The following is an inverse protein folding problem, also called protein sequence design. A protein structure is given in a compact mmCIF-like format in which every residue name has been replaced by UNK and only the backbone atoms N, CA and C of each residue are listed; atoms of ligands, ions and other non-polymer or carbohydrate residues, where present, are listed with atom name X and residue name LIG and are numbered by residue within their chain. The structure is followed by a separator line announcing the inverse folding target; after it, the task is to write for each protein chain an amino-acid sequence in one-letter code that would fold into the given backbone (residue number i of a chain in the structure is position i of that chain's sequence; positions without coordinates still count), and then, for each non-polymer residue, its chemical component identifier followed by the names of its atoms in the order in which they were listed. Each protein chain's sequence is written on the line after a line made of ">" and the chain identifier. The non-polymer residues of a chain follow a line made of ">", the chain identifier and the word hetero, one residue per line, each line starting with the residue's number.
data_IF_636066782483
#
_entry.id   IF_636066782483
#
_cell.length_a   1.000
_cell.length_b   1.000
_cell.length_c   1.000
_cell.angle_alpha   90.00
_cell.angle_beta   90.00
_cell.angle_gamma   90.00
#
_symmetry.space_group_name_H-M   'P 1'
#
loop_
_entity.id
_entity.type
_entity.pdbx_description
1 polymer ?
#
# COMPACT_ATOMS: atom_id res chain seq x y z
N UNK A 1 5.55 15.52 -4.33
CA UNK A 1 6.10 14.71 -4.74
C UNK A 1 6.96 14.13 -5.98
N UNK A 2 8.17 13.81 -5.99
CA UNK A 2 9.34 14.16 -6.52
C UNK A 2 9.40 12.97 -7.87
N UNK A 3 8.51 11.82 -7.77
CA UNK A 3 8.11 11.00 -8.60
C UNK A 3 7.64 9.73 -7.81
N UNK A 4 7.29 8.19 -8.85
CA UNK A 4 6.97 7.25 -7.81
C UNK A 4 7.25 6.27 -9.22
N UNK A 5 8.08 5.10 -7.93
CA UNK A 5 8.85 3.63 -8.69
C UNK A 5 7.26 2.79 -8.67
N UNK A 6 7.02 2.04 -9.77
CA UNK A 6 5.71 0.98 -9.49
C UNK A 6 7.00 -0.07 -9.64
N UNK A 7 6.42 -0.93 -8.52
CA UNK A 7 6.71 -1.86 -8.43
C UNK A 7 5.67 -3.02 -8.51
N UNK A 8 6.18 -4.34 -8.86
CA UNK A 8 5.40 -5.52 -9.11
C UNK A 8 5.75 -6.92 -9.89
N UNK A 9 7.39 -6.87 -9.78
CA UNK A 9 7.44 -7.95 -10.63
C UNK A 9 7.47 -7.81 -12.17
N UNK A 10 7.19 -8.95 -13.22
CA UNK A 10 6.91 -8.84 -14.35
C UNK A 10 5.37 -7.80 -14.80
N UNK A 11 4.60 -7.55 -13.77
CA UNK A 11 3.53 -6.36 -13.73
C UNK A 11 3.86 -5.10 -13.60
N UNK A 12 5.32 -4.31 -13.35
CA UNK A 12 5.86 -3.41 -12.64
C UNK A 12 5.62 -2.39 -13.85
N UNK A 13 5.51 -2.46 -15.28
CA UNK A 13 5.41 -1.66 -16.67
C UNK A 13 4.21 -1.32 -16.79
N UNK A 14 2.62 -2.91 -16.33
CA UNK A 14 1.49 -2.18 -16.71
C UNK A 14 1.44 -1.75 -15.16
N UNK A 15 1.92 -1.65 -14.25
CA UNK A 15 1.55 -0.98 -12.61
C UNK A 15 2.09 1.00 -12.70
N UNK A 16 3.12 1.13 -13.69
CA UNK A 16 3.74 2.42 -13.80
C UNK A 16 2.50 2.97 -15.20
N UNK A 17 2.24 2.14 -16.15
CA UNK A 17 1.19 3.21 -16.73
C UNK A 17 -0.01 3.03 -15.98
N UNK A 18 -0.57 2.04 -15.25
CA UNK A 18 -1.55 2.54 -14.33
C UNK A 18 -1.37 3.90 -13.32
N UNK A 19 -0.52 3.85 -13.09
CA UNK A 19 0.46 4.99 -12.23
C UNK A 19 -0.28 6.26 -13.08
N UNK A 20 0.59 6.60 -13.73
CA UNK A 20 0.78 7.45 -14.99
C UNK A 20 -1.08 7.70 -15.33
N UNK A 21 -2.38 6.69 -15.95
CA UNK A 21 -3.21 7.06 -16.40
C UNK A 21 -4.04 7.95 -14.87
N UNK A 22 -3.99 7.41 -13.99
CA UNK A 22 -4.46 7.98 -12.29
C UNK A 22 -4.04 9.00 -12.04
N UNK A 23 -2.88 9.27 -12.51
CA UNK A 23 -2.43 10.83 -12.41
C UNK A 23 -2.68 11.71 -13.13
N UNK A 24 -2.68 11.35 -14.36
CA UNK A 24 -3.76 12.27 -15.32
C UNK A 24 -4.93 12.62 -15.44
N UNK A 25 -5.66 11.97 -14.68
CA UNK A 25 -7.02 11.95 -14.31
C UNK A 25 -7.54 12.83 -12.64
N UNK A 26 -6.06 12.86 -11.87
CA UNK A 26 -5.69 13.53 -10.98
C UNK A 26 -5.33 15.20 -11.05
N UNK A 27 -4.17 15.65 -11.57
CA UNK A 27 -3.59 16.33 -12.08
C UNK A 27 -4.24 16.79 -13.74
N UNK A 28 -4.26 18.48 -13.53
CA UNK A 28 -4.02 18.70 -15.13
C UNK A 28 -2.88 18.55 -16.09
N UNK A 29 -2.80 17.57 -16.89
CA UNK A 29 -1.74 16.76 -18.04
C UNK A 29 -0.89 17.98 -18.39
N UNK A 30 -1.54 19.48 -18.16
CA UNK A 30 -0.43 20.93 -18.90
C UNK A 30 0.17 21.33 -17.89
N UNK A 31 -0.05 20.95 -16.03
CA UNK A 31 0.73 21.50 -14.89
C UNK A 31 1.27 21.17 -14.32
N UNK A 32 1.48 19.78 -14.03
CA UNK A 32 2.12 19.16 -13.44
C UNK A 32 2.48 17.30 -14.22
N UNK A 33 3.62 16.83 -14.37
CA UNK A 33 3.86 15.87 -14.43
C UNK A 33 4.62 14.82 -13.50
N UNK A 34 4.61 14.21 -12.37
CA UNK A 34 5.16 13.33 -11.42
C UNK A 34 5.60 12.17 -12.52
N UNK A 35 7.03 12.30 -12.42
CA UNK A 35 7.80 11.50 -12.64
C UNK A 35 7.28 9.89 -12.19
N UNK A 36 7.47 9.34 -13.42
CA UNK A 36 6.70 7.31 -13.09
C UNK A 36 8.34 6.55 -13.77
N UNK A 37 8.85 5.52 -12.95
CA UNK A 37 9.86 4.59 -13.38
C UNK A 37 9.51 3.05 -13.12
N UNK A 38 9.94 2.31 -13.18
CA UNK A 38 9.42 0.90 -13.49
C UNK A 38 10.78 -0.16 -12.65
N UNK A 39 9.79 -0.28 -11.64
CA UNK A 39 10.65 -1.09 -10.48
C UNK A 39 10.84 -2.23 -11.10
N UNK A 40 12.19 -2.68 -10.51
CA UNK A 40 13.04 -4.06 -11.16
C UNK A 40 12.27 -5.35 -10.19
N UNK A 41 12.18 -6.76 -10.97
CA UNK A 41 11.44 -7.46 -10.59
C UNK A 41 11.43 -8.51 -9.06
N UNK A 42 12.38 -7.99 -8.25
CA UNK A 42 12.46 -8.45 -7.07
C UNK A 42 13.27 -9.78 -7.02
N UNK A 43 13.66 -10.05 -5.75
CA UNK A 43 14.23 -11.51 -5.44
C UNK A 43 12.32 -12.34 -5.76
N UNK A 44 12.14 -12.97 -6.47
CA UNK A 44 11.21 -13.45 -7.14
C UNK A 44 11.90 -15.28 -7.29
N UNK A 45 11.76 -16.10 -6.69
CA UNK A 45 12.14 -17.43 -7.31
C UNK A 45 11.21 -18.00 -8.63
N UNK A 46 11.76 -18.73 -8.85
CA UNK A 46 11.06 -18.75 -10.73
C UNK A 46 9.84 -19.88 -9.91
N UNK A 47 9.93 -20.60 -9.35
CA UNK A 47 8.59 -21.62 -9.12
C UNK A 47 7.58 -20.67 -8.68
N UNK A 48 7.39 -19.36 -8.35
CA UNK A 48 6.37 -18.29 -7.69
C UNK A 48 5.36 -17.89 -9.49
N UNK A 49 3.93 -18.65 -9.30
CA UNK A 49 3.05 -18.02 -10.26
C UNK A 49 3.23 -16.56 -10.52
N UNK A 50 3.60 -16.86 -12.00
CA UNK A 50 2.97 -15.70 -12.74
C UNK A 50 1.58 -14.62 -11.91
N UNK A 51 1.40 -13.55 -11.81
CA UNK A 51 0.59 -12.79 -11.46
C UNK A 51 -0.34 -12.77 -12.54
N UNK A 52 -1.27 -13.41 -13.11
CA UNK A 52 -3.04 -12.87 -13.89
C UNK A 52 -3.85 -12.09 -13.41
N UNK A 53 -3.26 -10.36 -14.26
CA UNK A 53 -4.36 -9.62 -13.77
C UNK A 53 -5.66 -9.85 -14.03
N UNK A 54 -6.41 -9.39 -12.98
CA UNK A 54 -7.93 -9.66 -13.00
C UNK A 54 -8.60 -8.44 -14.13
N UNK A 55 -9.65 -8.40 -14.50
CA UNK A 55 -10.14 -7.52 -15.62
C UNK A 55 -10.40 -6.32 -14.98
N UNK A 56 -10.48 -5.98 -13.97
CA UNK A 56 -10.35 -4.93 -13.30
C UNK A 56 -9.43 -4.35 -12.71
N UNK A 57 -8.18 -4.74 -12.93
CA UNK A 57 -7.13 -4.20 -12.79
C UNK A 57 -6.54 -3.05 -13.27
N UNK A 58 -6.43 -2.91 -14.52
CA UNK A 58 -6.22 -2.07 -15.13
C UNK A 58 -7.26 -1.51 -15.89
N UNK A 59 -8.74 -1.08 -15.53
CA UNK A 59 -9.73 -0.79 -16.19
C UNK A 59 -10.05 0.70 -15.85
N UNK A 60 -9.41 1.11 -16.40
CA UNK A 60 -9.30 2.65 -15.98
C UNK A 60 -9.61 3.54 -17.11
N UNK A 61 -10.41 4.57 -17.57
CA UNK A 61 -10.40 4.98 -18.43
C UNK A 61 -9.05 5.57 -19.36
N UNK A 62 -8.69 5.92 -20.59
CA UNK A 62 -7.29 6.11 -20.87
C UNK A 62 -5.97 4.80 -20.66
N UNK A 63 -6.06 3.85 -20.20
CA UNK A 63 -5.21 3.15 -19.85
C UNK A 63 -4.71 2.20 -20.90
N UNK A 64 -5.56 2.24 -22.07
CA UNK A 64 -4.83 1.38 -23.07
C UNK A 64 -4.21 2.65 -24.26
N UNK A 65 -4.48 3.84 -23.95
CA UNK A 65 -3.37 5.11 -24.49
C UNK A 65 -2.16 5.43 -23.80
N UNK A 66 -2.14 4.92 -22.71
CA UNK A 66 -0.37 4.68 -22.37
C UNK A 66 0.03 3.90 -23.18
N UNK A 67 1.28 5.19 -23.92
CA UNK A 67 2.55 4.61 -24.38
C UNK A 67 3.72 3.89 -23.41
N UNK A 68 4.33 3.20 -23.63
CA UNK A 68 5.10 2.53 -22.26
C UNK A 68 6.91 3.28 -23.04
N UNK A 69 6.97 4.04 -24.14
CA UNK A 69 7.80 4.66 -24.95
C UNK A 69 8.51 5.35 -23.45
N UNK A 70 9.57 5.50 -23.00
CA UNK A 70 9.97 6.54 -22.01
C UNK A 70 9.91 6.43 -20.50
N UNK A 71 9.30 4.87 -19.99
CA UNK A 71 9.58 4.97 -18.72
C UNK A 71 10.81 4.63 -18.05
N UNK A 72 11.86 4.97 -17.67
CA UNK A 72 12.83 4.80 -17.36
C UNK A 72 12.98 3.44 -16.09
N UNK A 73 13.86 2.76 -15.97
CA UNK A 73 13.95 1.89 -14.80
C UNK A 73 14.32 2.60 -13.68
N UNK A 74 13.81 1.83 -11.90
CA UNK A 74 13.91 2.46 -10.97
C UNK A 74 15.27 3.00 -10.59
N UNK A 75 16.57 2.42 -11.23
CA UNK A 75 17.69 2.67 -10.50
C UNK A 75 18.27 3.92 -11.00
N UNK A 76 18.68 4.34 -12.38
CA UNK A 76 18.51 5.55 -12.65
C UNK A 76 17.69 6.27 -12.06
N UNK A 77 16.32 6.43 -12.51
CA UNK A 77 15.92 7.33 -11.80
C UNK A 77 15.55 7.68 -10.21
N UNK A 78 15.76 6.90 -9.47
CA UNK A 78 15.92 7.33 -8.05
C UNK A 78 17.57 7.98 -7.88
N UNK A 79 18.46 7.28 -8.58
CA UNK A 79 19.66 7.93 -8.56
C UNK A 79 19.48 9.60 -9.00
N UNK A 80 19.17 9.85 -10.15
CA UNK A 80 18.90 11.33 -10.65
C UNK A 80 18.06 11.97 -9.75
N UNK A 81 17.07 11.33 -9.13
CA UNK A 81 16.07 12.22 -8.41
C UNK A 81 16.70 12.53 -6.88
N UNK A 82 17.27 11.68 -6.17
CA UNK A 82 18.26 11.93 -5.29
C UNK A 82 19.31 12.86 -5.19
N UNK A 83 19.90 13.00 -6.12
CA UNK A 83 21.38 13.63 -7.06
C UNK A 83 20.48 15.63 -7.31
N UNK A 84 19.55 15.50 -8.05
CA UNK A 84 18.95 16.96 -8.13
C UNK A 84 17.82 17.34 -6.49
N UNK A 85 17.52 16.63 -5.77
CA UNK A 85 17.54 17.26 -4.60
C UNK A 85 18.20 17.79 -3.23
N UNK A 86 17.83 18.66 -2.31
CA UNK A 86 18.61 19.04 -1.42
C UNK A 86 19.23 18.27 -0.73
N UNK A 87 20.15 18.24 0.17
CA UNK A 87 20.58 17.07 1.08
C UNK A 87 19.80 17.07 2.46
N UNK A 88 19.28 15.92 3.04
CA UNK A 88 18.40 15.60 4.05
C UNK A 88 17.42 16.29 4.10
N UNK A 89 16.58 16.71 2.38
CA UNK A 89 15.05 16.97 1.78
C UNK A 89 14.41 15.89 1.73
N UNK A 90 14.61 14.65 1.35
CA UNK A 90 13.94 13.92 0.74
C UNK A 90 13.62 12.59 1.79
N UNK A 91 12.44 12.83 1.86
CA UNK A 91 11.34 11.42 2.40
C UNK A 91 11.00 10.40 1.44
N UNK A 92 11.35 9.23 1.76
CA UNK A 92 11.48 7.77 0.85
C UNK A 92 10.33 7.06 1.21
N UNK A 93 8.97 6.70 0.86
CA UNK A 93 7.69 6.28 1.12
C UNK A 93 7.87 5.02 0.36
N UNK A 94 7.44 4.07 1.31
CA UNK A 94 7.45 2.69 0.81
C UNK A 94 6.25 1.86 1.05
N UNK A 95 5.28 1.68 0.04
CA UNK A 95 4.06 0.95 0.01
C UNK A 95 4.11 -0.29 -0.85
N UNK A 96 4.71 -1.09 -1.47
CA UNK A 96 5.40 -1.83 -2.03
C UNK A 96 6.67 -3.17 -1.73
N UNK A 97 7.04 -3.52 -2.19
CA UNK A 97 8.16 -4.62 -2.05
C UNK A 97 9.53 -3.74 -2.24
N UNK A 98 10.13 -3.80 -1.16
CA UNK A 98 11.56 -2.83 -0.49
C UNK A 98 12.82 -3.03 -1.54
N UNK A 99 12.74 -3.84 -3.20
CA UNK A 99 13.65 -4.22 -3.87
C UNK A 99 14.00 -3.26 -4.40
N UNK A 100 13.62 -2.01 -4.87
CA UNK A 100 14.38 -0.63 -5.70
C UNK A 100 15.44 -0.01 -4.77
N UNK A 101 14.49 -0.43 -3.41
CA UNK A 101 14.85 1.06 -2.81
C UNK A 101 16.59 -0.10 -2.41
N UNK A 102 16.32 -1.50 -1.66
CA UNK A 102 17.64 -1.94 -1.12
C UNK A 102 18.71 -2.09 -2.28
N UNK A 103 18.29 -2.17 -3.56
CA UNK A 103 19.15 -2.11 -4.69
C UNK A 103 20.39 -0.66 -4.97
N UNK A 104 19.48 0.40 -4.34
CA UNK A 104 19.98 2.23 -4.39
C UNK A 104 20.82 1.70 -3.16
N UNK A 105 20.74 1.03 -2.20
CA UNK A 105 21.51 1.49 -1.18
C UNK A 105 22.87 0.30 -1.77
N UNK A 106 22.47 -0.85 -2.05
CA UNK A 106 23.46 -1.44 -2.54
C UNK A 106 24.73 -0.51 -3.72
N UNK A 107 24.23 -0.06 -4.56
CA UNK A 107 24.79 0.87 -5.26
C UNK A 107 25.07 2.26 -5.01
N UNK A 108 24.38 2.83 -3.81
CA UNK A 108 24.90 4.07 -3.53
C UNK A 108 24.62 4.67 -2.47
N UNK A 109 24.44 3.85 -1.32
CA UNK A 109 24.35 4.11 -0.24
C UNK A 109 24.37 6.00 0.97
N UNK A 110 25.62 6.26 -0.16
CA UNK A 110 26.43 7.40 1.15
C UNK A 110 25.82 8.39 -0.11
N UNK A 111 24.78 8.00 -1.05
CA UNK A 111 24.24 9.15 -1.89
C UNK A 111 22.15 9.31 -0.61
N UNK A 112 22.03 7.87 -0.75
CA UNK A 112 20.75 8.26 -0.24
C UNK A 112 20.51 8.66 0.99
N UNK A 113 21.99 7.80 2.07
CA UNK A 113 22.14 8.59 3.40
C UNK A 113 22.71 10.55 3.16
N UNK A 114 22.92 10.84 2.48
CA UNK A 114 22.65 12.51 2.05
C UNK A 114 21.51 12.81 2.10
N UNK A 115 20.52 12.41 1.52
CA UNK A 115 19.80 12.96 0.38
C UNK A 115 18.46 12.80 1.21
N UNK A 116 18.49 11.64 1.54
CA UNK A 116 17.04 11.12 2.68
C UNK A 116 17.19 11.77 4.29
N UNK A 117 15.86 12.32 4.33
CA UNK A 117 15.78 12.39 5.59
C UNK A 117 15.62 11.66 6.43
N UNK A 118 14.28 10.72 6.07
CA UNK A 118 13.46 9.75 6.63
C UNK A 118 12.89 9.26 5.52
N UNK A 119 12.25 7.67 5.93
CA UNK A 119 11.97 6.60 4.99
C UNK A 119 10.29 6.34 6.11
N UNK A 120 9.28 6.11 5.38
CA UNK A 120 8.12 5.81 5.96
C UNK A 120 7.77 4.76 5.31
N UNK A 121 7.30 3.33 5.92
CA UNK A 121 6.97 1.84 4.91
C UNK A 121 5.70 1.33 5.78
N UNK A 122 5.00 0.86 4.86
CA UNK A 122 3.46 -0.09 5.47
C UNK A 122 4.55 -1.61 5.38
N UNK A 123 4.45 -1.93 6.37
CA UNK A 123 5.36 -3.21 6.81
C UNK A 123 5.87 -3.50 8.30
N UNK A 124 6.46 -4.83 8.28
CA UNK A 124 6.32 -5.22 10.00
C UNK A 124 7.85 -5.05 10.67
N UNK A 125 8.23 -4.82 12.04
CA UNK A 125 9.63 -4.96 12.23
C UNK A 125 9.67 -4.99 13.23
N UNK A 126 10.68 -6.01 14.40
CA UNK A 126 10.21 -5.96 15.53
C UNK A 126 11.72 -5.55 15.66
N UNK A 127 11.94 -4.70 17.12
CA UNK A 127 12.60 -3.97 17.27
C UNK A 127 13.53 -4.88 18.80
N UNK A 128 14.85 -5.28 18.44
CA UNK A 128 15.17 -5.82 19.90
C UNK A 128 16.32 -6.11 19.92
N UNK A 129 17.50 -5.50 20.73
CA UNK A 129 18.81 -5.68 21.06
C UNK A 129 19.40 -4.45 20.41
N UNK A 130 18.88 -3.61 19.80
CA UNK A 130 19.30 -2.67 19.00
C UNK A 130 19.39 -2.74 17.11
N UNK A 131 18.83 -3.93 17.34
CA UNK A 131 18.57 -4.18 15.59
C UNK A 131 17.19 -4.09 15.33
N UNK A 132 16.45 -3.50 14.13
CA UNK A 132 15.30 -3.86 13.39
C UNK A 132 15.35 -4.61 11.98
N UNK A 133 14.45 -5.79 12.80
CA UNK A 133 14.10 -6.84 12.40
C UNK A 133 12.82 -7.36 11.56
N UNK A 134 13.19 -7.55 10.26
CA UNK A 134 11.31 -7.73 9.27
C UNK A 134 11.03 -9.06 9.64
N UNK A 135 9.47 -8.22 10.72
CA UNK A 135 9.02 -9.02 10.49
C UNK A 135 7.51 -9.57 9.27
N UNK A 136 7.13 -10.79 9.89
CA UNK A 136 5.79 -11.17 8.50
C UNK A 136 5.09 -9.73 8.29
N UNK A 137 5.01 -9.82 7.05
CA UNK A 137 3.85 -8.82 6.39
C UNK A 137 4.09 -8.73 5.04
N UNK A 138 3.13 -8.61 4.08
CA UNK A 138 3.13 -8.64 2.96
C UNK A 138 4.28 -7.94 2.00
N UNK A 139 4.35 -7.24 2.32
CA UNK A 139 4.93 -5.93 1.73
C UNK A 139 6.60 -6.31 1.96
N UNK A 140 6.78 -7.02 3.36
CA UNK A 140 8.28 -7.64 3.42
C UNK A 140 8.29 -8.68 2.63
N UNK A 141 7.59 -9.77 3.21
CA UNK A 141 7.77 -10.78 2.14
C UNK A 141 7.88 -11.01 1.01
N UNK A 142 7.64 -9.69 0.23
CA UNK A 142 7.47 -9.75 -1.13
C UNK A 142 9.21 -10.03 -1.90
N UNK A 143 10.15 -9.03 -0.95
CA UNK A 143 11.22 -9.15 -1.01
C UNK A 143 12.26 -9.28 0.38
N UNK A 144 12.19 -10.47 1.20
CA UNK A 144 12.14 -10.08 2.62
C UNK A 144 14.06 -9.62 2.77
N UNK A 145 15.05 -10.61 2.45
CA UNK A 145 16.38 -9.37 1.94
C UNK A 145 16.28 -8.49 1.84
N UNK A 146 15.94 -7.62 0.56
CA UNK A 146 15.48 -6.06 0.49
C UNK A 146 14.84 -5.43 1.91
N UNK A 147 14.10 -5.79 2.43
CA UNK A 147 13.27 -5.25 3.81
C UNK A 147 14.26 -5.33 5.03
N UNK A 148 14.84 -6.59 4.57
CA UNK A 148 16.04 -6.54 5.71
C UNK A 148 16.91 -5.81 5.83
N UNK A 149 17.60 -5.14 4.81
CA UNK A 149 18.55 -4.70 4.04
C UNK A 149 18.30 -2.77 4.52
N UNK A 150 16.99 -2.44 3.95
CA UNK A 150 16.61 -0.92 4.58
C UNK A 150 16.39 -0.85 5.62
N UNK A 151 15.81 -1.74 6.66
CA UNK A 151 15.42 -1.27 7.91
C UNK A 151 17.37 -1.53 8.88
N UNK A 152 18.18 -2.40 8.62
CA UNK A 152 19.39 -2.46 8.90
C UNK A 152 20.23 -1.86 8.85
N UNK A 153 19.74 -0.90 7.47
CA UNK A 153 20.66 0.59 7.00
C UNK A 153 19.81 1.61 7.82
N UNK A 154 18.56 1.67 7.84
CA UNK A 154 17.72 2.83 8.69
C UNK A 154 18.59 2.52 10.58
N UNK A 155 18.48 1.83 11.16
CA UNK A 155 19.31 1.84 12.18
C UNK A 155 20.85 2.02 12.21
N UNK A 156 21.47 1.07 11.26
CA UNK A 156 22.92 1.54 11.42
C UNK A 156 23.61 2.75 11.21
N UNK A 157 22.39 3.42 9.99
CA UNK A 157 22.61 4.62 10.32
C UNK A 157 22.21 6.09 10.38
N UNK A 158 21.46 5.93 11.21
CA UNK A 158 20.97 6.25 12.06
C UNK A 158 20.18 7.46 11.31
N UNK A 159 19.13 6.51 10.39
CA UNK A 159 18.14 7.65 9.77
C UNK A 159 16.85 7.08 10.39
N UNK A 160 16.24 8.06 10.50
CA UNK A 160 14.85 7.99 10.99
C UNK A 160 14.14 7.39 9.98
N UNK A 161 13.25 5.70 10.60
CA UNK A 161 11.66 5.43 10.34
C UNK A 161 10.74 5.01 10.90
N UNK A 162 9.58 5.35 9.96
CA UNK A 162 8.75 5.09 10.46
C UNK A 162 7.92 3.62 9.70
N UNK A 163 7.77 2.57 10.67
CA UNK A 163 6.56 1.42 9.80
C UNK A 163 5.61 1.39 10.13
N UNK A 164 4.47 1.65 9.29
CA UNK A 164 3.38 1.45 9.84
C UNK A 164 3.00 -0.27 9.69
N UNK A 165 2.14 -1.07 10.16
CA UNK A 165 1.75 -2.07 10.31
C UNK A 165 0.13 -2.59 10.19
N UNK A 166 -0.02 -3.64 9.60
CA UNK A 166 -2.01 -3.99 9.08
C UNK A 166 -2.07 -4.10 10.31
N UNK A 167 -1.70 -3.95 11.69
CA UNK A 167 -2.91 -4.28 13.17
C UNK A 167 -2.77 -2.59 13.50
N UNK A 168 -2.35 -1.89 13.10
CA UNK A 168 -2.61 -0.47 13.74
C UNK A 168 -3.28 0.38 13.03
N UNK A 169 -3.91 -0.28 11.25
CA UNK A 169 -4.78 0.65 10.51
C UNK A 169 -5.89 0.18 10.42
N UNK A 170 -6.56 1.39 11.62
CA UNK A 170 -8.21 1.57 11.31
C UNK A 170 -8.90 1.09 10.08
N UNK A 171 -10.19 0.26 10.48
CA UNK A 171 -10.58 -0.44 9.66
C UNK A 171 -12.33 1.13 9.17
N UNK A 172 -11.79 0.95 7.67
CA UNK A 172 -13.45 2.13 7.42
C UNK A 172 -14.13 1.45 6.61
N UNK A 173 -15.52 1.94 6.58
CA UNK A 173 -16.75 1.25 5.78
C UNK A 173 -16.27 1.01 4.29
N UNK A 174 -16.59 -0.35 3.97
CA UNK A 174 -16.63 -0.89 2.46
C UNK A 174 -17.39 -0.06 1.71
N UNK A 175 -18.71 0.81 2.00
CA UNK A 175 -19.38 1.59 1.45
C UNK A 175 -18.89 2.68 1.02
N UNK A 176 -17.82 3.31 1.78
CA UNK A 176 -17.41 4.94 1.70
C UNK A 176 -17.09 5.18 0.30
N UNK A 177 -15.95 4.32 -0.80
CA UNK A 177 -16.10 4.55 -1.83
C UNK A 177 -16.86 4.85 -3.11
N UNK A 178 -18.02 4.03 -2.66
CA UNK A 178 -19.36 4.25 -3.45
C UNK A 178 -20.19 5.59 -3.14
N UNK A 179 -20.37 5.15 -1.87
CA UNK A 179 -20.91 6.93 -1.53
C UNK A 179 -19.64 8.22 -1.97
N UNK A 180 -18.87 8.05 -1.88
CA UNK A 180 -17.76 8.93 -2.64
C UNK A 180 -18.09 9.36 -3.94
N UNK A 181 -18.20 8.41 -4.86
CA UNK A 181 -18.16 8.57 -6.07
C UNK A 181 -20.16 8.69 -6.58
N UNK A 182 -20.64 8.26 -6.05
CA UNK A 182 -22.54 8.81 -6.22
C UNK A 182 -22.41 10.13 -5.50
N UNK A 183 -21.60 11.15 -4.80
CA UNK A 183 -21.73 11.71 -4.39
C UNK A 183 -20.84 12.97 -5.51
N UNK A 184 -19.91 12.52 -6.31
CA UNK A 184 -19.06 13.45 -6.81
C UNK A 184 -20.20 14.37 -7.88
N UNK A 185 -19.96 15.51 -7.96
CA UNK A 185 -20.04 16.46 -8.99
C UNK A 185 -19.07 17.25 -9.28
N UNK A 186 -18.65 17.46 -10.87
CA UNK A 186 -18.39 16.08 -12.20
C UNK A 186 -18.41 14.74 -11.40
N UNK A 187 -18.69 13.84 -12.23
CA UNK A 187 -18.39 12.61 -11.68
C UNK A 187 -16.75 12.26 -12.02
N UNK A 188 -15.90 11.70 -11.23
CA UNK A 188 -14.64 11.35 -11.06
C UNK A 188 -14.08 9.84 -12.12
N UNK A 189 -13.87 9.70 -12.95
CA UNK A 189 -13.20 8.36 -13.39
C UNK A 189 -12.53 7.87 -12.58
N UNK A 190 -11.32 7.91 -11.61
CA UNK A 190 -10.61 8.04 -11.18
C UNK A 190 -11.26 7.05 -9.44
N UNK A 191 -12.17 8.17 -9.18
CA UNK A 191 -13.34 7.55 -7.67
C UNK A 191 -14.33 6.47 -8.48
N UNK A 192 -14.99 6.60 -9.49
CA UNK A 192 -15.32 5.53 -10.24
C UNK A 192 -14.36 4.31 -10.38
N UNK A 193 -13.18 4.17 -10.54
CA UNK A 193 -12.31 3.10 -10.86
C UNK A 193 -11.95 2.56 -9.39
N UNK A 194 -11.86 2.98 -8.58
CA UNK A 194 -11.26 2.96 -7.23
C UNK A 194 -12.59 1.74 -6.54
N UNK A 195 -13.78 2.60 -7.22
CA UNK A 195 -15.08 2.32 -6.37
C UNK A 195 -15.14 0.78 -6.90
N UNK A 196 -15.27 0.43 -8.51
CA UNK A 196 -15.04 -0.76 -9.19
C UNK A 196 -13.98 -2.00 -8.95
N UNK A 197 -13.04 -1.76 -8.84
CA UNK A 197 -11.95 -2.40 -8.31
C UNK A 197 -12.23 -3.00 -7.18
N UNK A 198 -12.41 -2.52 -6.37
CA UNK A 198 -13.05 -2.65 -4.71
C UNK A 198 -13.94 -3.79 -4.65
N UNK A 199 -15.19 -3.84 -5.45
CA UNK A 199 -16.31 -4.22 -5.51
C UNK A 199 -15.60 -5.67 -5.91
N UNK A 200 -15.58 -5.20 -7.52
CA UNK A 200 -15.12 -6.67 -8.07
C UNK A 200 -13.46 -7.65 -7.63
N UNK A 201 -13.14 -6.53 -6.83
CA UNK A 201 -11.80 -7.65 -6.27
C UNK A 201 -12.31 -8.54 -5.12
N UNK A 202 -13.68 -7.83 -4.05
CA UNK A 202 -13.95 -8.50 -3.68
C UNK A 202 -14.88 -9.70 -4.07
N UNK A 203 -15.64 -9.52 -4.76
CA UNK A 203 -16.54 -10.57 -5.57
C UNK A 203 -15.39 -11.78 -5.98
N UNK A 204 -14.73 -11.10 -6.51
CA UNK A 204 -13.33 -12.17 -6.70
C UNK A 204 -12.78 -13.20 -5.67
N UNK A 205 -12.76 -12.44 -4.29
CA UNK A 205 -12.23 -13.25 -3.23
C UNK A 205 -13.29 -13.90 -2.58
N UNK A 206 -14.59 -13.31 -3.03
CA UNK A 206 -15.73 -14.66 -2.38
C UNK A 206 -15.71 -16.28 -3.32
N UNK A 207 -15.59 -15.54 -5.03
CA UNK A 207 -15.19 -16.69 -5.54
C UNK A 207 -14.43 -17.77 -5.69
N UNK A 208 -13.40 -17.30 -4.78
CA UNK A 208 -12.12 -17.96 -4.57
C UNK A 208 -12.36 -19.12 -3.67
N UNK A 209 -13.10 -18.16 -2.38
CA UNK A 209 -13.67 -18.82 -1.27
C UNK A 209 -14.17 -20.22 -1.33
N UNK A 210 -15.36 -19.82 -2.49
CA UNK A 210 -16.20 -21.21 -2.68
C UNK A 210 -15.60 -22.01 -3.70
N UNK A 211 -14.72 -21.73 -4.29
CA UNK A 211 -13.72 -22.80 -5.21
C UNK A 211 -12.52 -23.33 -3.99
N UNK A 212 -12.75 -23.12 -2.93
CA UNK A 212 -11.67 -23.62 -2.01
C UNK A 212 -10.15 -23.48 -2.19
N UNK A 213 -10.09 -22.40 -2.72
CA UNK A 213 -8.86 -22.05 -3.03
C UNK A 213 -7.81 -21.05 -2.13
N UNK A 214 -8.69 -20.46 -1.06
CA UNK A 214 -8.05 -20.01 0.18
C UNK A 214 -7.75 -20.35 1.18
N UNK A 215 -7.14 -19.99 2.07
CA UNK A 215 -6.31 -20.55 3.33
C UNK A 215 -7.91 -20.71 4.28
N UNK A 216 -7.92 -21.91 5.36
CA UNK A 216 -8.91 -22.25 5.36
C UNK A 216 -9.21 -21.45 6.70
N UNK A 217 -8.77 -20.44 7.13
CA UNK A 217 -9.15 -19.55 8.18
C UNK A 217 -10.26 -18.26 7.35
N UNK A 218 -10.13 -18.49 5.64
CA UNK A 218 -11.20 -17.29 4.84
C UNK A 218 -12.75 -18.61 4.46
N UNK A 219 -13.65 -18.57 5.11
CA UNK A 219 -14.80 -19.24 4.86
C UNK A 219 -15.95 -18.54 4.50
N UNK A 220 -16.68 -18.83 4.18
CA UNK A 220 -18.03 -18.21 3.44
C UNK A 220 -18.72 -17.08 4.66
N UNK A 221 -18.73 -17.53 6.06
CA UNK A 221 -18.79 -17.22 7.16
C UNK A 221 -18.22 -16.12 7.33
N UNK A 222 -17.10 -15.54 7.32
CA UNK A 222 -15.82 -15.15 7.61
C UNK A 222 -16.10 -14.03 6.61
N UNK A 223 -16.59 -14.20 5.11
CA UNK A 223 -16.21 -13.27 4.70
C UNK A 223 -17.78 -12.31 4.57
N UNK A 224 -18.76 -13.14 4.17
CA UNK A 224 -20.21 -12.31 5.30
C UNK A 224 -19.75 -11.51 6.54
N UNK A 225 -18.99 -11.42 7.41
CA UNK A 225 -18.98 -11.33 8.97
C UNK A 225 -18.59 -10.16 8.57
N UNK A 226 -17.42 -10.26 7.51
CA UNK A 226 -16.20 -8.86 7.53
C UNK A 226 -16.52 -7.67 6.64
N UNK A 227 -17.04 -8.52 5.08
CA UNK A 227 -17.66 -7.40 4.02
C UNK A 227 -18.79 -6.93 3.61
N UNK A 228 -19.62 -7.85 4.93
CA UNK A 228 -21.30 -7.35 4.31
C UNK A 228 -22.01 -7.08 5.67
N UNK A 229 -22.99 -6.02 5.33
CA UNK A 229 -24.02 -5.77 6.60
C UNK A 229 -24.91 -6.71 6.11
N UNK A 230 -25.94 -7.33 6.63
CA UNK A 230 -26.92 -8.25 6.24
C UNK A 230 -27.74 -7.74 7.38
N UNK A 231 -29.33 -7.67 7.47
CA UNK A 231 -29.76 -7.92 8.02
C UNK A 231 -29.97 -9.36 8.49
N UNK A 232 -30.68 -9.59 10.00
CA UNK A 232 -31.31 -10.98 9.67
C UNK A 232 -32.04 -11.56 8.48
N UNK A 233 -33.16 -10.58 8.58
CA UNK A 233 -34.01 -10.67 7.70
C UNK A 233 -33.84 -11.25 6.20
N UNK A 234 -32.74 -10.75 5.68
CA UNK A 234 -32.03 -10.55 4.52
C UNK A 234 -31.14 -12.19 4.53
N UNK A 235 -30.75 -12.24 5.68
CA UNK A 235 -30.05 -14.09 5.73
C UNK A 235 -31.00 -14.70 5.38
N UNK A 236 -31.70 -14.52 6.64
CA UNK A 236 -32.92 -15.51 6.56
C UNK A 236 -33.59 -15.89 4.83
N UNK A 237 -33.57 -14.87 4.14
CA UNK A 237 -34.40 -14.71 2.60
C UNK A 237 -33.30 -15.76 2.36
N UNK A 238 -31.74 -15.68 1.94
CA UNK A 238 -30.81 -16.57 1.33
C UNK A 238 -30.04 -17.39 1.88
N UNK A 239 -30.15 -18.06 2.93
CA UNK A 239 -29.73 -19.19 3.27
C UNK A 239 -30.12 -19.52 4.80
N UNK A 240 -30.66 -20.78 5.24
CA UNK A 240 -30.90 -21.26 6.24
C UNK A 240 -30.08 -21.45 7.34
N UNK A 241 -28.88 -20.43 7.20
CA UNK A 241 -27.58 -19.97 8.64
C UNK A 241 -26.50 -21.03 8.98
N UNK A 242 -26.74 -21.87 7.73
CA UNK A 242 -25.78 -23.38 7.73
C UNK A 242 -24.26 -22.80 6.77
N UNK A 243 -24.51 -22.22 5.76
CA UNK A 243 -23.85 -21.37 5.44
C UNK A 243 -23.66 -20.95 3.65
N UNK A 244 -23.99 -19.92 3.16
CA UNK A 244 -23.97 -18.88 2.21
C UNK A 244 -23.61 -19.67 0.96
N UNK A 245 -24.93 -19.21 0.06
CA UNK A 245 -24.57 -20.20 -0.95
C UNK A 245 -23.74 -20.10 -2.31
N UNK A 246 -22.80 -20.36 -3.13
CA UNK A 246 -22.04 -20.56 -3.76
C UNK A 246 -22.35 -19.18 -4.85
N UNK A 247 -23.48 -18.56 -5.41
CA UNK A 247 -24.18 -17.85 -6.71
C UNK A 247 -24.57 -16.78 -5.72
N UNK A 248 -24.50 -16.42 -4.28
CA UNK A 248 -24.91 -15.33 -3.92
C UNK A 248 -24.56 -13.99 -4.28
N UNK A 249 -25.08 -13.23 -4.80
CA UNK A 249 -24.71 -11.78 -4.77
C UNK A 249 -24.33 -11.06 -4.04
N UNK A 250 -23.10 -10.79 -3.61
CA UNK A 250 -22.58 -10.14 -2.76
C UNK A 250 -22.94 -8.44 -2.62
N UNK A 251 -22.52 -8.29 -4.33
CA UNK A 251 -22.07 -7.03 -4.17
C UNK A 251 -23.11 -5.71 -3.70
N UNK A 252 -24.45 -6.14 -3.76
CA UNK A 252 -26.14 -5.60 -3.04
C UNK A 252 -24.85 -5.18 -1.19
N UNK A 253 -24.56 -5.95 -1.02
CA UNK A 253 -24.22 -6.32 0.64
C UNK A 253 -23.60 -5.72 0.85
N UNK A 254 -22.15 -5.33 0.18
CA UNK A 254 -21.11 -4.60 0.23
C UNK A 254 -20.87 -3.72 1.19
N UNK A 255 -21.34 -3.54 3.00
CA UNK A 255 -21.25 -2.27 3.26
C UNK A 255 -20.50 -2.62 5.05
N UNK A 256 -19.83 -3.92 4.75
CA UNK A 256 -18.97 -4.20 6.39
C UNK A 256 -17.42 -3.04 6.15
N UNK A 257 -16.19 -4.01 6.28
CA UNK A 257 -15.25 -3.22 6.62
C UNK A 257 -14.13 -3.45 5.75
N UNK A 258 -13.12 -2.53 5.58
CA UNK A 258 -11.89 -2.70 4.46
C UNK A 258 -10.88 -2.08 5.35
N UNK A 259 -9.65 -2.32 4.89
CA UNK A 259 -8.52 -1.40 5.61
C UNK A 259 -7.73 -0.73 4.76
N UNK A 260 -7.65 0.52 5.05
CA UNK A 260 -6.83 1.82 3.94
C UNK A 260 -5.51 1.78 4.33
N UNK A 261 -4.57 0.53 4.35
CA UNK A 261 -2.84 0.26 4.88
C UNK A 261 -2.54 1.11 4.18
N UNK A 262 -2.04 1.77 2.43
CA UNK A 262 -1.79 2.54 2.20
C UNK A 262 -1.83 4.25 2.08
N UNK A 263 -3.03 4.53 2.33
CA UNK A 263 -3.54 5.87 2.57
C UNK A 263 -2.46 5.88 3.94
N UNK A 264 -3.36 5.55 5.24
CA UNK A 264 -2.78 5.51 6.50
C UNK A 264 -1.16 5.95 6.67
N UNK A 265 -0.55 5.00 5.65
CA UNK A 265 0.96 4.74 5.47
C UNK A 265 1.62 6.48 5.18
N UNK A 266 0.78 6.69 3.86
CA UNK A 266 1.02 8.10 3.44
C UNK A 266 0.61 9.39 4.57
N UNK A 267 -0.38 9.04 5.35
CA UNK A 267 -0.72 10.13 6.54
C UNK A 267 0.65 10.15 7.70
N UNK A 268 1.40 9.43 7.76
CA UNK A 268 2.51 9.16 8.31
C UNK A 268 3.79 9.78 8.01
N UNK A 269 3.39 10.23 6.60
CA UNK A 269 4.83 11.04 5.39
C UNK A 269 4.61 12.01 5.61
N UNK A 270 3.03 12.45 5.84
CA UNK A 270 2.63 14.35 6.45
C UNK A 270 2.77 14.53 7.26
N UNK A 271 2.76 13.44 8.54
CA UNK A 271 2.45 13.92 9.64
C UNK A 271 4.19 13.85 10.22
N UNK A 272 4.19 14.81 11.14
CA UNK A 272 5.82 14.98 12.22
C UNK A 272 5.49 14.56 13.75
N UNK A 273 6.20 13.88 14.21
CA UNK A 273 5.70 13.97 16.02
C UNK A 273 6.16 16.14 16.19
N UNK A 274 5.12 16.74 16.70
CA UNK A 274 5.30 17.88 17.42
C UNK A 274 4.93 19.02 16.07
N UNK A 275 3.88 18.39 14.97
CA UNK A 275 3.41 19.51 14.27
C UNK A 275 2.12 19.39 14.68
N UNK A 276 1.52 20.72 15.03
CA UNK A 276 0.05 20.97 15.33
C UNK A 276 -0.98 20.85 13.94
N UNK A 277 -1.73 20.27 15.27
CA UNK A 277 -3.13 19.76 13.87
C UNK A 277 -3.13 18.23 13.44
N UNK A 278 -1.96 17.42 13.69
CA UNK A 278 -2.12 16.25 13.19
C UNK A 278 -2.33 14.93 14.55
N UNK A 279 -1.77 15.29 15.40
CA UNK A 279 -1.95 14.38 16.89
C UNK A 279 -2.53 13.81 17.44
N UNK A 280 -3.52 14.20 16.76
CA UNK A 280 -5.51 13.64 16.48
C UNK A 280 -5.09 11.99 15.63
N UNK A 281 -4.13 11.21 14.46
CA UNK A 281 -4.49 10.40 14.52
C UNK A 281 -3.24 9.39 14.88
N UNK A 282 -2.06 10.16 15.29
CA UNK A 282 -0.86 9.08 15.42
C UNK A 282 -0.31 9.22 16.73
N UNK A 283 -0.58 8.44 18.03
CA UNK A 283 0.61 8.05 19.25
C UNK A 283 1.94 8.26 18.97
N UNK A 284 2.67 8.86 18.24
CA UNK A 284 4.20 8.85 17.98
C UNK A 284 4.83 8.33 19.37
N UNK A 285 4.34 8.70 20.70
CA UNK A 285 5.11 8.32 21.82
C UNK A 285 5.35 6.95 22.14
N UNK A 286 3.97 6.38 21.83
CA UNK A 286 3.60 4.90 22.10
C UNK A 286 4.35 4.05 21.03
N UNK A 287 4.87 4.56 19.82
CA UNK A 287 5.09 4.05 18.95
C UNK A 287 6.76 4.48 18.40
N UNK A 288 7.06 4.88 19.86
CA UNK A 288 8.69 5.46 19.95
C UNK A 288 9.87 4.28 20.20
N UNK A 289 10.88 4.04 19.60
CA UNK A 289 11.49 3.08 19.28
C UNK A 289 13.34 3.80 19.25
N UNK A 290 13.84 3.76 20.47
CA UNK A 290 15.30 4.20 20.38
C UNK A 290 16.30 3.47 19.72
N UNK A 291 16.95 3.44 19.14
CA UNK A 291 18.28 2.85 18.34
C UNK A 291 19.10 3.90 18.47
N UNK A 292 20.73 3.45 18.69
CA UNK A 292 21.75 3.72 18.14
C UNK A 292 21.26 5.40 18.19
N UNK A 293 20.97 5.99 19.36
CA UNK A 293 20.73 7.34 20.01
C UNK A 293 19.59 8.32 18.40
N UNK A 294 18.87 7.21 17.90
CA UNK A 294 17.72 7.83 17.09
C UNK A 294 16.36 7.31 17.45
N UNK A 295 15.73 8.21 17.45
CA UNK A 295 14.26 7.93 17.50
C UNK A 295 13.39 6.90 16.09
N UNK A 296 13.30 5.60 16.30
CA UNK A 296 12.48 5.16 15.01
C UNK A 296 10.59 5.16 15.24
N UNK A 297 9.81 5.15 14.65
CA UNK A 297 8.54 4.64 15.13
C UNK A 297 7.95 3.51 14.29
N UNK A 298 7.45 2.78 15.55
CA UNK A 298 6.82 1.22 15.22
C UNK A 298 5.68 1.05 15.28
N UNK A 299 4.43 1.20 14.13
CA UNK A 299 3.14 1.62 14.83
C UNK A 299 2.25 -0.47 14.61
N UNK A 300 2.51 -1.14 15.32
CA UNK A 300 1.95 -2.13 15.37
C UNK A 300 0.91 -2.60 16.23
N UNK A 301 0.07 -1.01 16.75
CA UNK A 301 -1.40 -1.63 17.36
C UNK A 301 -2.11 -0.33 16.68
N UNK A 302 -3.66 -0.53 17.08
CA UNK A 302 -4.82 0.03 17.10
C UNK A 302 -4.71 1.17 17.33
N UNK A 303 -4.52 0.86 18.79
CA UNK A 303 -4.37 2.21 19.79
C UNK A 303 -3.29 3.55 19.90
N UNK A 304 -2.61 2.85 18.66
CA UNK A 304 -1.14 3.82 18.92
C UNK A 304 -1.90 4.61 17.60
N UNK A 305 -3.00 5.02 16.74
CA UNK A 305 -2.81 5.16 15.36
C UNK A 305 -4.73 5.44 15.36
N UNK A 306 -5.13 5.86 16.74
CA UNK A 306 -6.68 6.30 16.88
C UNK A 306 -6.55 7.14 17.89
N UNK A 307 -6.76 8.70 17.58
CA UNK A 307 -7.25 9.64 18.46
C UNK A 307 -8.10 9.48 19.28
N UNK A 308 -8.67 9.91 20.63
CA UNK A 308 -9.33 9.89 21.55
C UNK A 308 -10.89 10.13 21.18
#
# INVERSE_FOLDING_TARGET
>A
MLGVVACGGQEACNRALLASSLLAHYYNPRTSSIPIATGADGAKDESTPRHEPAEYEYCIEGFDNMGTDNIPAAGDFLRETLMSAGDGSVTVQIQAAFTDVALLLQSDAALFKRKVCRVVAMGAVQASGGNLTAAPAFNNDLDRPAAQAVYSFCASQRLPLTVISRDAVPSMPTALIKEIAAAADPPSPLIAYLANAQSASLAALYRKICAGVMPPRCSKQWFVATFCDMSPQDRAGLWDGTEPPDDLDMTRFLSGTVKPYDPVTLLATMEQPGTVGTEALFHWESAAVRIGGTTHYVFDSLEQVQGD
#
